data_IF_587639696657
#
_entry.id   IF_587639696657
#
_cell.length_a   1.000
_cell.length_b   1.000
_cell.length_c   1.000
_cell.angle_alpha   90.00
_cell.angle_beta   90.00
_cell.angle_gamma   90.00
#
_symmetry.space_group_name_H-M   'P 1'
#
loop_
_entity.id
_entity.type
_entity.pdbx_description
1 polymer ?
#
# COMPACT_ATOMS: atom_id res chain seq x y z
N UNK A 1 14.27 11.53 -8.55
CA UNK A 1 13.11 10.92 -8.38
C UNK A 1 12.02 11.59 -9.46
N UNK A 2 10.93 11.09 -9.53
CA UNK A 2 10.04 12.00 -10.47
C UNK A 2 8.83 12.83 -9.86
N UNK A 3 8.59 12.58 -8.79
CA UNK A 3 7.63 13.25 -7.97
C UNK A 3 8.36 13.38 -6.13
N UNK A 4 8.04 14.74 -6.05
CA UNK A 4 8.27 14.58 -4.60
C UNK A 4 7.92 13.77 -3.37
N UNK A 5 6.32 12.98 -3.46
CA UNK A 5 5.98 12.12 -2.43
C UNK A 5 7.48 10.44 -2.31
N UNK A 6 7.59 10.76 -3.73
CA UNK A 6 8.79 9.11 -4.12
C UNK A 6 10.08 9.53 -3.32
N UNK A 7 10.07 11.14 -3.39
CA UNK A 7 11.35 11.29 -2.63
C UNK A 7 11.53 11.14 -1.50
N UNK A 8 10.34 11.69 -0.55
CA UNK A 8 10.31 11.79 0.71
C UNK A 8 10.68 10.25 0.76
N UNK A 9 9.70 9.37 0.49
CA UNK A 9 10.12 7.85 0.49
C UNK A 9 10.82 7.38 0.65
N UNK A 10 11.64 7.53 -0.84
CA UNK A 10 13.15 6.86 -0.11
C UNK A 10 13.85 7.31 1.01
N UNK A 11 13.74 8.68 1.28
CA UNK A 11 14.49 9.54 2.03
C UNK A 11 14.18 8.77 3.47
N UNK A 12 12.64 8.28 3.67
CA UNK A 12 12.01 7.74 4.76
C UNK A 12 12.83 6.23 4.85
N UNK A 13 12.59 5.64 3.59
CA UNK A 13 13.57 3.92 3.48
C UNK A 13 14.94 3.79 3.63
N UNK A 14 15.51 5.06 3.12
CA UNK A 14 17.44 5.05 3.87
C UNK A 14 17.49 5.76 5.11
N UNK A 15 16.84 6.15 6.03
CA UNK A 15 16.48 6.63 7.63
C UNK A 15 15.87 5.00 8.26
N UNK A 16 15.37 4.39 7.52
CA UNK A 16 14.82 3.27 8.59
C UNK A 16 13.51 3.65 9.42
N UNK A 17 12.79 5.04 8.54
CA UNK A 17 11.91 5.14 8.84
C UNK A 17 10.64 4.40 8.43
N UNK A 18 9.77 4.13 9.73
CA UNK A 18 8.30 3.32 9.74
C UNK A 18 7.61 3.59 8.49
N UNK A 19 6.98 2.62 7.54
CA UNK A 19 6.21 2.90 5.96
C UNK A 19 5.29 2.45 6.42
N UNK A 20 3.91 2.67 6.05
CA UNK A 20 2.88 1.81 5.51
C UNK A 20 2.08 2.03 4.72
N UNK A 21 1.98 1.24 3.74
CA UNK A 21 1.62 1.43 2.47
C UNK A 21 0.10 1.00 2.08
N UNK A 22 -1.14 1.73 1.37
CA UNK A 22 -2.29 0.88 1.18
C UNK A 22 -2.66 0.67 -0.22
N UNK A 23 -2.71 0.07 -0.73
CA UNK A 23 -2.51 0.03 -2.47
C UNK A 23 -4.06 0.27 -2.72
N UNK A 24 -4.22 0.80 -3.73
CA UNK A 24 -6.03 1.21 -4.32
C UNK A 24 -5.92 0.80 -5.63
N UNK A 25 -5.35 -0.35 -6.42
CA UNK A 25 -5.09 -0.32 -7.51
C UNK A 25 -6.23 -1.83 -7.80
N UNK A 26 -6.60 -1.34 -9.28
CA UNK A 26 -7.82 -2.13 -10.05
C UNK A 26 -7.17 -3.55 -10.61
N UNK A 27 -7.86 -4.61 -10.47
CA UNK A 27 -7.74 -5.66 -11.22
C UNK A 27 -6.58 -5.65 -12.52
N UNK A 28 -6.76 -4.64 -13.33
CA UNK A 28 -6.17 -4.29 -14.78
C UNK A 28 -4.76 -4.39 -14.27
N UNK A 29 -4.37 -3.25 -13.48
CA UNK A 29 -3.36 -2.91 -13.06
C UNK A 29 -2.43 -3.80 -12.04
N UNK A 30 -3.06 -4.38 -11.37
CA UNK A 30 -2.53 -5.54 -10.16
C UNK A 30 -2.24 -6.25 -11.43
N UNK A 31 -2.59 -7.20 -12.06
CA UNK A 31 -2.34 -7.96 -13.23
C UNK A 31 -1.08 -7.95 -13.99
N UNK A 32 -0.53 -6.34 -13.70
CA UNK A 32 0.96 -6.31 -14.61
C UNK A 32 1.79 -7.13 -14.01
N UNK A 33 2.98 -7.38 -14.88
CA UNK A 33 3.77 -8.64 -14.53
C UNK A 33 4.89 -7.97 -13.30
N UNK A 34 5.03 -6.73 -13.26
CA UNK A 34 5.90 -5.88 -12.56
C UNK A 34 5.00 -5.80 -11.02
N UNK A 35 3.99 -5.76 -10.90
CA UNK A 35 3.38 -5.34 -9.32
C UNK A 35 3.57 -6.74 -8.50
N UNK A 36 3.58 -8.15 -8.85
CA UNK A 36 3.90 -8.96 -7.40
C UNK A 36 5.46 -8.83 -6.98
N UNK A 37 6.17 -8.57 -8.08
CA UNK A 37 7.48 -8.00 -7.42
C UNK A 37 7.69 -6.72 -6.84
N UNK A 38 7.13 -5.45 -7.09
CA UNK A 38 7.04 -4.35 -6.33
C UNK A 38 6.73 -4.98 -5.49
N UNK A 39 5.32 -5.35 -4.86
CA UNK A 39 5.10 -5.33 -3.52
C UNK A 39 6.19 -6.42 -2.92
N UNK A 40 6.50 -7.34 -2.97
CA UNK A 40 7.40 -8.16 -2.52
C UNK A 40 9.15 -7.27 -2.10
N UNK A 41 9.52 -6.03 -3.25
CA UNK A 41 10.39 -5.33 -2.79
C UNK A 41 10.25 -4.83 -1.86
N UNK A 42 9.12 -3.88 -1.75
CA UNK A 42 8.34 -2.82 -0.65
C UNK A 42 8.42 -3.59 0.78
N UNK A 43 7.80 -4.96 0.55
CA UNK A 43 7.54 -5.27 1.92
C UNK A 43 8.72 -5.73 2.47
N UNK A 44 9.81 -6.23 1.74
CA UNK A 44 11.22 -6.84 1.93
C UNK A 44 12.13 -5.98 2.76
N UNK A 45 11.57 -4.26 2.09
CA UNK A 45 12.27 -3.16 2.65
C UNK A 45 11.80 -2.97 4.06
N UNK A 46 10.93 -3.26 4.97
CA UNK A 46 10.41 -2.86 5.78
C UNK A 46 8.56 -2.19 5.79
N UNK A 47 8.33 -2.05 4.50
CA UNK A 47 6.92 -1.46 3.97
C UNK A 47 6.23 -2.11 4.48
N UNK A 48 4.76 -1.78 5.66
CA UNK A 48 3.35 -2.82 5.75
C UNK A 48 2.67 -2.58 5.04
N UNK A 49 2.36 -3.23 3.89
CA UNK A 49 0.90 -3.01 3.57
C UNK A 49 -0.36 -3.49 3.72
N UNK A 50 -0.82 -2.76 3.54
CA UNK A 50 -2.74 -3.15 4.33
C UNK A 50 -3.34 -2.89 3.27
N UNK A 51 -4.67 -3.50 3.45
CA UNK A 51 -5.35 -4.30 2.38
C UNK A 51 -6.81 -3.13 2.91
N UNK A 52 -7.11 -2.10 1.91
CA UNK A 52 -8.46 -0.95 2.20
C UNK A 52 -9.29 -1.34 2.75
N UNK A 53 -9.59 -2.58 2.41
CA UNK A 53 -11.32 -3.50 2.86
C UNK A 53 -11.13 -3.39 4.13
N UNK A 54 -10.06 -4.04 4.53
CA UNK A 54 -9.80 -5.67 5.84
C UNK A 54 -8.97 -4.72 6.84
N UNK A 55 -8.33 -3.56 6.62
CA UNK A 55 -6.99 -3.29 7.69
C UNK A 55 -5.40 -4.54 7.36
N UNK A 56 -6.37 -5.44 6.88
CA UNK A 56 -5.29 -6.89 6.80
C UNK A 56 -3.73 -6.27 6.22
N UNK A 57 -2.81 -6.66 7.72
CA UNK A 57 -1.06 -6.54 7.11
C UNK A 57 -0.70 -7.56 6.23
N UNK A 58 -0.02 -7.12 4.76
CA UNK A 58 0.71 -8.43 4.37
C UNK A 58 0.13 -8.78 3.24
N UNK A 59 -1.35 -8.82 3.03
CA UNK A 59 -1.74 -9.68 2.12
C UNK A 59 -2.49 -8.30 1.26
N UNK A 60 -2.30 -7.72 0.89
CA UNK A 60 -3.10 -6.59 -0.16
C UNK A 60 -3.75 -7.51 -1.35
N UNK A 61 -5.11 -6.81 -1.39
CA UNK A 61 -5.79 -7.38 -2.72
C UNK A 61 -6.45 -6.36 -3.74
N UNK A 62 -6.75 -7.06 -5.15
CA UNK A 62 -6.72 -5.55 -5.90
C UNK A 62 -8.13 -4.87 -5.86
N UNK A 63 -8.97 -4.05 -5.93
CA UNK A 63 -10.14 -3.19 -5.55
C UNK A 63 -10.60 -3.27 -6.99
N UNK A 64 -11.90 -3.86 -7.17
CA UNK A 64 -12.95 -3.79 -8.23
C UNK A 64 -12.84 -2.43 -8.61
N UNK A 65 -12.73 -2.76 -9.99
CA UNK A 65 -13.14 -1.30 -10.90
C UNK A 65 -14.95 -0.92 -10.29
N UNK A 66 -15.45 0.26 -9.89
CA UNK A 66 -16.64 0.94 -9.44
C UNK A 66 -16.71 1.04 -8.36
N UNK A 67 -16.00 0.34 -7.68
CA UNK A 67 -16.21 -0.03 -6.02
C UNK A 67 -15.02 1.07 -5.40
N UNK A 68 -14.81 1.90 -5.53
CA UNK A 68 -13.87 2.65 -5.13
C UNK A 68 -14.40 3.11 -3.62
N UNK A 69 -16.12 3.97 -4.48
CA UNK A 69 -16.52 4.51 -3.10
C UNK A 69 -17.01 3.80 -1.75
N UNK A 70 -17.28 2.63 -2.09
CA UNK A 70 -17.44 1.66 -0.85
C UNK A 70 -16.27 1.26 0.03
N UNK A 71 -15.28 0.88 -1.02
CA UNK A 71 -13.98 0.87 -0.16
C UNK A 71 -13.47 1.85 0.55
N UNK A 72 -13.41 3.32 0.45
CA UNK A 72 -13.27 4.56 0.87
C UNK A 72 -14.27 4.07 2.18
N UNK A 73 -15.79 4.16 1.83
CA UNK A 73 -16.64 4.50 3.04
C UNK A 73 -16.46 3.46 4.25
N UNK A 74 -15.48 2.31 3.98
CA UNK A 74 -15.38 1.26 4.73
C UNK A 74 -13.95 1.40 5.43
N UNK A 75 -13.22 2.18 4.43
CA UNK A 75 -11.89 2.03 5.13
C UNK A 75 -12.20 2.80 6.29
N UNK A 76 -10.95 2.21 7.68
CA UNK A 76 -10.81 2.72 9.04
C UNK A 76 -9.06 3.22 8.80
N UNK A 77 -9.52 4.74 8.85
CA UNK A 77 -7.79 5.35 9.42
C UNK A 77 -6.85 4.76 10.48
N UNK A 78 -7.85 3.80 11.57
CA UNK A 78 -6.68 3.70 12.39
C UNK A 78 -5.68 2.17 12.37
N UNK A 79 -6.52 1.84 11.14
CA UNK A 79 -5.68 0.24 10.58
C UNK A 79 -4.29 1.01 10.25
N UNK A 80 -4.02 2.00 9.71
CA UNK A 80 -2.91 2.76 9.31
C UNK A 80 -1.98 3.18 10.19
N UNK A 81 -2.64 3.81 11.30
CA UNK A 81 -1.96 3.85 12.74
C UNK A 81 -1.86 2.57 13.71
N UNK A 82 -2.40 1.65 13.42
CA UNK A 82 -2.19 0.00 14.36
C UNK A 82 -1.00 -1.00 13.53
N UNK A 83 -0.85 -0.13 12.33
CA UNK A 83 0.07 -0.99 11.88
C UNK A 83 1.56 -0.87 12.05
N UNK A 84 1.55 0.89 12.45
CA UNK A 84 2.81 1.69 12.76
C UNK A 84 3.26 1.20 13.52
N UNK A 85 2.57 0.50 14.44
CA UNK A 85 2.97 -0.08 15.94
C UNK A 85 2.41 0.79 16.98
#
# INVERSE_FOLDING_TARGET
>A
MDTSAAGVLCDALGAGVPIVAVPMVNDRLWGHPVWTTTLRTLAAAGVRLVDPRSGQVGDPTPVSSGTGPEVVAAFDPSWVIEAIG
#
